data_IF_990359318507
#
_entry.id   IF_990359318507
#
_cell.length_a   1.000
_cell.length_b   1.000
_cell.length_c   1.000
_cell.angle_alpha   90.00
_cell.angle_beta   90.00
_cell.angle_gamma   90.00
#
_symmetry.space_group_name_H-M   'P 1'
#
loop_
_entity.id
_entity.type
_entity.pdbx_description
1 polymer ?
#
# COMPACT_ATOMS: atom_id res chain seq x y z
N UNK A 1 -4.97 23.57 15.39
CA UNK A 1 -3.93 23.18 15.06
C UNK A 1 -4.35 22.02 14.18
N UNK A 2 -4.18 21.88 12.53
CA UNK A 2 -3.95 20.57 11.71
C UNK A 2 -3.94 19.69 12.29
N UNK A 3 -4.41 18.56 12.77
CA UNK A 3 -3.71 17.21 13.32
C UNK A 3 -3.04 16.68 11.71
N UNK A 4 -1.93 17.03 11.72
CA UNK A 4 -0.90 16.37 10.68
C UNK A 4 -0.86 15.25 10.53
N UNK A 5 -0.29 14.40 9.47
CA UNK A 5 -0.60 13.17 8.90
C UNK A 5 0.57 12.37 9.89
N UNK A 6 0.35 11.51 10.59
CA UNK A 6 1.54 10.71 11.36
C UNK A 6 1.75 9.22 10.34
N UNK A 7 2.64 9.47 9.95
CA UNK A 7 3.49 8.64 8.85
C UNK A 7 3.92 7.32 10.43
N UNK A 8 3.65 6.35 10.05
CA UNK A 8 3.51 5.51 11.10
C UNK A 8 3.96 4.39 10.93
N UNK A 9 4.03 3.73 9.68
CA UNK A 9 4.71 2.77 8.98
C UNK A 9 5.22 2.93 7.32
N UNK A 10 6.33 2.80 7.01
CA UNK A 10 6.85 2.84 5.80
C UNK A 10 7.41 1.65 5.47
N UNK A 11 7.24 0.61 4.65
CA UNK A 11 7.95 -0.59 4.19
C UNK A 11 7.94 -0.62 2.76
N UNK A 12 9.21 -0.83 2.49
CA UNK A 12 9.36 -0.91 0.60
C UNK A 12 10.07 -2.49 0.98
N UNK A 13 9.61 -3.17 0.12
CA UNK A 13 9.90 -4.69 -0.48
C UNK A 13 10.23 -4.50 -1.94
N UNK A 14 11.36 -4.54 -2.05
CA UNK A 14 11.94 -4.79 -3.92
C UNK A 14 11.58 -5.84 -4.80
N UNK A 15 11.50 -7.07 -4.15
CA UNK A 15 11.19 -8.27 -4.89
C UNK A 15 10.32 -9.30 -3.68
N UNK A 16 9.14 -8.95 -4.10
CA UNK A 16 8.34 -9.84 -3.68
C UNK A 16 8.44 -11.59 -3.84
N UNK A 17 8.97 -12.56 -2.66
CA UNK A 17 9.21 -13.83 -3.07
C UNK A 17 8.03 -14.63 -3.38
N UNK A 18 8.00 -15.54 -3.96
CA UNK A 18 6.94 -16.45 -4.48
C UNK A 18 5.30 -16.84 -3.42
N UNK A 19 6.17 -16.94 -1.97
CA UNK A 19 5.79 -17.33 -0.78
C UNK A 19 4.29 -16.46 -0.36
N UNK A 20 4.96 -15.28 -0.42
CA UNK A 20 4.17 -14.20 0.15
C UNK A 20 3.83 -12.96 -0.52
N UNK A 21 4.05 -13.10 -2.11
CA UNK A 21 3.05 -12.95 -3.37
C UNK A 21 2.15 -13.43 -3.27
N UNK A 22 1.93 -14.94 -2.99
CA UNK A 22 0.75 -15.46 -2.74
C UNK A 22 0.41 -15.09 -1.61
N UNK A 23 0.40 -15.47 -0.74
CA UNK A 23 -0.07 -15.12 0.52
C UNK A 23 -1.02 -13.58 0.86
N UNK A 24 -0.16 -12.71 0.34
CA UNK A 24 -0.73 -11.24 -0.02
C UNK A 24 -1.63 -11.31 -0.98
N UNK A 25 -1.82 -11.67 -2.13
CA UNK A 25 -2.91 -12.23 -3.05
C UNK A 25 -4.28 -12.78 -2.24
N UNK A 26 -3.49 -13.91 -1.34
CA UNK A 26 -5.06 -14.69 -0.64
C UNK A 26 -5.99 -13.42 0.46
N UNK A 27 -4.80 -12.75 0.84
CA UNK A 27 -5.61 -11.41 1.89
C UNK A 27 -5.74 -10.25 1.39
N UNK A 28 -5.10 -10.33 -0.42
CA UNK A 28 -5.56 -8.67 -0.85
C UNK A 28 -7.56 -8.39 -1.51
N UNK A 29 -7.57 -7.70 -1.31
CA UNK A 29 -9.40 -7.16 -1.61
C UNK A 29 -9.26 -6.37 -2.86
N UNK A 30 -7.79 -5.33 -3.62
CA UNK A 30 -7.40 -4.88 -4.93
C UNK A 30 -6.96 -5.53 -5.84
N UNK A 31 -6.23 -5.40 -6.45
CA UNK A 31 -5.22 -5.92 -7.52
C UNK A 31 -4.26 -7.05 -6.82
N UNK A 32 -4.19 -8.04 -7.30
CA UNK A 32 -3.40 -9.59 -6.68
C UNK A 32 -1.85 -8.77 -7.24
N UNK A 33 -0.81 -9.19 -6.33
CA UNK A 33 0.30 -8.85 -6.50
C UNK A 33 0.91 -10.28 -6.97
N UNK A 34 2.03 -10.22 -8.10
CA UNK A 34 2.56 -11.31 -8.38
C UNK A 34 3.93 -11.81 -7.92
N UNK A 35 5.00 -12.48 -8.06
CA UNK A 35 5.83 -12.70 -7.56
C UNK A 35 6.89 -11.84 -7.99
N UNK A 36 8.50 -11.70 -7.64
CA UNK A 36 9.45 -10.43 -8.32
C UNK A 36 8.44 -9.25 -8.59
N UNK A 37 7.20 -8.91 -8.31
CA UNK A 37 6.81 -7.54 -7.97
C UNK A 37 7.66 -6.58 -6.96
N UNK A 38 7.65 -5.37 -6.97
CA UNK A 38 8.46 -4.01 -6.05
C UNK A 38 6.72 -4.57 -5.37
N UNK A 39 6.78 -4.32 -4.13
CA UNK A 39 5.75 -3.28 -2.96
C UNK A 39 5.90 -1.98 -2.44
N UNK A 40 5.09 -1.43 -1.43
CA UNK A 40 5.23 -0.36 -0.50
C UNK A 40 3.86 -0.62 0.29
N UNK A 41 4.14 -0.96 1.77
CA UNK A 41 3.52 -0.89 2.38
C UNK A 41 3.37 0.53 3.00
N UNK A 42 2.21 1.89 3.30
CA UNK A 42 1.94 2.65 4.60
C UNK A 42 1.16 2.52 5.31
N UNK A 43 1.56 3.06 6.35
CA UNK A 43 0.46 3.11 7.39
C UNK A 43 0.29 4.69 7.94
N UNK A 44 -0.77 5.30 8.06
CA UNK A 44 -0.64 7.05 8.48
C UNK A 44 -1.91 6.61 9.64
N UNK A 45 -1.40 8.01 10.80
CA UNK A 45 -3.11 8.34 11.33
C UNK A 45 -2.91 9.97 10.89
N UNK A 46 -4.47 10.30 10.69
CA UNK A 46 -5.53 9.36 11.01
C UNK A 46 -5.73 8.83 9.55
N UNK A 47 -6.78 7.37 10.13
CA UNK A 47 -6.69 6.61 8.60
C UNK A 47 -7.45 7.08 7.85
N UNK A 48 -8.75 7.52 7.90
CA UNK A 48 -9.67 8.46 6.42
C UNK A 48 -8.53 8.81 5.64
N UNK A 49 -7.43 9.69 5.84
CA UNK A 49 -6.66 10.38 5.08
C UNK A 49 -5.77 9.30 4.23
N UNK A 50 -5.80 7.71 4.19
CA UNK A 50 -5.38 7.15 3.31
C UNK A 50 -6.03 7.24 2.10
N UNK A 51 -7.29 7.73 1.87
CA UNK A 51 -7.94 8.03 0.32
C UNK A 51 -7.53 8.98 -0.21
N UNK A 52 -7.21 9.59 0.57
CA UNK A 52 -6.26 11.31 -0.27
C UNK A 52 -4.88 10.64 -0.73
N UNK A 53 -4.11 9.69 0.11
CA UNK A 53 -3.01 9.23 -0.37
C UNK A 53 -3.16 8.35 -1.38
N UNK A 54 -4.21 7.12 -1.52
CA UNK A 54 -4.16 6.52 -2.30
C UNK A 54 -4.74 7.12 -3.67
N UNK A 55 -5.40 8.19 -3.56
CA UNK A 55 -6.03 9.19 -5.09
C UNK A 55 -4.62 9.61 -5.81
N UNK A 56 -3.27 10.53 -4.55
CA UNK A 56 -2.61 10.98 -5.21
C UNK A 56 -1.56 10.26 -5.90
N UNK A 57 -1.17 8.22 -5.19
CA UNK A 57 -0.57 7.49 -5.71
C UNK A 57 -0.62 7.43 -7.15
N UNK A 58 -2.07 6.62 -6.88
CA UNK A 58 -2.69 5.95 -8.29
C UNK A 58 -2.86 7.12 -9.32
N UNK A 59 -3.31 8.28 -9.28
CA UNK A 59 -2.71 9.52 -10.07
C UNK A 59 -1.26 9.82 -11.00
N UNK A 60 -0.41 9.43 -10.00
CA UNK A 60 1.16 10.12 -9.80
C UNK A 60 1.72 9.05 -10.94
N UNK A 61 1.50 7.94 -9.97
CA UNK A 61 2.55 6.45 -10.68
C UNK A 61 1.50 5.46 -11.47
N UNK A 62 2.32 4.54 -12.04
CA UNK A 62 1.35 3.10 -12.42
C UNK A 62 1.46 1.95 -11.74
N UNK A 63 1.51 2.11 -10.06
CA UNK A 63 1.08 1.26 -9.43
C UNK A 63 0.05 0.87 -9.27
N UNK A 64 -0.28 -0.10 -8.93
CA UNK A 64 -1.83 -1.17 -8.45
C UNK A 64 -1.73 -0.83 -7.14
N UNK A 65 -3.32 -0.77 -6.66
CA UNK A 65 -3.35 -1.27 -4.71
C UNK A 65 -3.71 -2.28 -5.03
N UNK A 66 -3.38 -3.66 -3.59
CA UNK A 66 -3.46 -4.71 -3.67
C UNK A 66 -4.31 -4.43 -2.26
N UNK A 67 -4.37 -3.51 -1.29
CA UNK A 67 -4.96 -3.25 -0.06
C UNK A 67 -5.15 -1.96 0.14
N UNK A 68 -6.30 -2.05 0.81
CA UNK A 68 -6.97 -0.08 1.12
C UNK A 68 -7.86 -0.47 2.05
N UNK A 69 -7.14 -0.19 3.35
CA UNK A 69 -7.62 -0.40 4.54
C UNK A 69 -8.18 0.77 5.99
N UNK A 70 -8.81 0.99 5.73
CA UNK A 70 -9.38 2.56 7.12
C UNK A 70 -9.78 1.44 8.58
N UNK A 71 -8.77 1.56 9.51
CA UNK A 71 -8.86 1.20 11.19
C UNK A 71 -9.61 2.47 11.66
N UNK A 72 -10.11 2.00 12.98
CA UNK A 72 -9.82 2.87 14.17
C UNK A 72 -9.07 4.06 14.00
N UNK A 73 -8.00 3.18 14.40
CA UNK A 73 -6.87 4.36 14.64
C UNK A 73 -5.70 4.41 13.50
N UNK A 74 -5.62 3.96 12.41
CA UNK A 74 -4.89 3.87 11.35
C UNK A 74 -5.40 3.55 9.94
N UNK A 75 -4.79 4.38 8.53
CA UNK A 75 -5.34 3.63 7.33
C UNK A 75 -3.76 2.94 7.19
N UNK A 76 -3.92 2.01 6.28
CA UNK A 76 -2.73 1.20 5.93
C UNK A 76 -3.32 0.53 3.94
N UNK A 77 -2.88 1.11 3.37
CA UNK A 77 -2.23 1.43 1.93
C UNK A 77 -1.05 0.56 1.41
N UNK A 78 -1.35 -0.74 0.38
CA UNK A 78 -0.17 -1.61 0.02
C UNK A 78 -0.43 -1.15 -1.63
N UNK A 79 0.54 -1.00 -2.05
CA UNK A 79 0.46 -0.84 -3.81
C UNK A 79 1.72 -1.35 -4.10
N UNK A 80 1.69 -1.73 -5.39
CA UNK A 80 2.89 -3.17 -5.71
C UNK A 80 2.66 -2.41 -7.82
N UNK A 81 4.08 -2.63 -7.66
CA UNK A 81 4.51 -2.57 -9.58
C UNK A 81 5.53 -3.72 -9.87
N UNK A 82 5.68 -3.81 -11.16
CA UNK A 82 6.63 -4.44 -11.56
C UNK A 82 8.19 -3.80 -11.72
N UNK A 83 7.74 -2.44 -11.59
CA UNK A 83 8.69 -1.42 -12.02
C UNK A 83 9.12 -0.63 -10.07
N UNK A 84 10.63 -0.85 -9.64
CA UNK A 84 10.77 -0.16 -8.67
C UNK A 84 10.74 0.98 -8.72
N UNK A 85 10.97 2.17 -9.13
CA UNK A 85 11.35 3.49 -9.71
C UNK A 85 11.42 4.10 -11.18
#
# INVERSE_FOLDING_TARGET
MAEGIELRTFTYIDILQPQLASFIATVARGFLPLEEEAALFVEIAPGLQINVITDLVLKRTKVIPGMQIVERAYGMLEIHSVDQG
#
